data_IF_468840497608
#
_entry.id   IF_468840497608
#
_cell.length_a   1.000
_cell.length_b   1.000
_cell.length_c   1.000
_cell.angle_alpha   90.00
_cell.angle_beta   90.00
_cell.angle_gamma   90.00
#
_symmetry.space_group_name_H-M   'P 1'
#
loop_
_entity.id
_entity.type
_entity.pdbx_description
1 polymer ?
#
# COMPACT_ATOMS: atom_id res chain seq x y z
N UNK A 1 -10.63 -22.28 -13.23
CA UNK A 1 -9.17 -22.24 -13.18
C UNK A 1 -8.29 -21.51 -14.19
N UNK A 2 -8.34 -21.49 -15.46
CA UNK A 2 -7.60 -21.51 -16.50
C UNK A 2 -7.71 -19.38 -16.47
N UNK A 3 -9.25 -18.96 -16.56
CA UNK A 3 -9.15 -17.76 -15.98
C UNK A 3 -9.09 -17.03 -15.22
N UNK A 4 -8.73 -17.81 -14.01
CA UNK A 4 -7.63 -17.26 -12.41
C UNK A 4 -6.25 -16.92 -12.87
N UNK A 5 -5.99 -18.14 -13.34
CA UNK A 5 -4.42 -18.10 -13.77
C UNK A 5 -3.88 -17.18 -15.14
N UNK A 6 -4.62 -16.68 -15.78
CA UNK A 6 -4.61 -15.60 -16.59
C UNK A 6 -4.58 -14.54 -15.91
N UNK A 7 -5.62 -13.85 -15.38
CA UNK A 7 -5.43 -12.50 -14.39
C UNK A 7 -4.72 -12.33 -13.58
N UNK A 8 -4.00 -13.53 -12.53
CA UNK A 8 -3.25 -13.41 -12.09
C UNK A 8 -1.54 -13.09 -13.28
N UNK A 9 -1.49 -13.71 -13.65
CA UNK A 9 -0.51 -13.62 -14.94
C UNK A 9 -0.53 -12.30 -15.75
N UNK A 10 -1.62 -11.90 -15.65
CA UNK A 10 -1.56 -10.36 -16.96
C UNK A 10 -1.39 -9.34 -15.74
N UNK A 11 -1.72 -9.32 -14.42
CA UNK A 11 -1.19 -8.38 -13.47
C UNK A 11 0.09 -8.61 -13.20
N UNK A 12 1.07 -10.09 -12.99
CA UNK A 12 2.04 -10.12 -12.71
C UNK A 12 2.80 -9.38 -14.30
N UNK A 13 2.22 -9.40 -15.38
CA UNK A 13 2.80 -9.22 -16.67
C UNK A 13 2.63 -7.51 -16.77
N UNK A 14 2.00 -6.79 -16.45
CA UNK A 14 1.35 -5.59 -16.53
C UNK A 14 1.83 -4.04 -15.12
N UNK A 15 3.12 -4.78 -15.20
CA UNK A 15 4.19 -4.41 -14.35
C UNK A 15 4.80 -2.54 -14.89
N UNK A 16 4.13 -1.93 -14.59
CA UNK A 16 4.60 -0.46 -14.38
C UNK A 16 5.15 0.60 -15.52
N UNK A 17 4.19 0.06 -16.43
CA UNK A 17 3.84 1.12 -18.19
C UNK A 17 3.35 2.32 -17.65
N UNK A 18 3.54 3.30 -16.73
CA UNK A 18 3.44 4.53 -16.51
C UNK A 18 3.09 5.16 -14.98
N UNK A 19 3.90 4.51 -14.03
CA UNK A 19 3.89 5.38 -12.89
C UNK A 19 4.61 6.36 -12.99
N UNK A 20 5.98 6.70 -13.48
CA UNK A 20 6.49 7.67 -13.98
C UNK A 20 5.93 8.52 -14.37
N UNK A 21 4.89 8.73 -15.50
CA UNK A 21 4.14 10.06 -15.78
C UNK A 21 2.88 10.07 -15.00
N UNK A 22 2.55 9.00 -14.11
CA UNK A 22 1.75 9.07 -12.98
C UNK A 22 2.14 9.81 -11.62
N UNK A 23 3.20 9.67 -11.19
CA UNK A 23 4.13 10.43 -10.16
C UNK A 23 4.40 12.22 -10.39
N UNK A 24 4.75 12.00 -11.81
CA UNK A 24 4.76 13.36 -12.60
C UNK A 24 3.85 14.15 -12.13
N UNK A 25 2.53 13.51 -13.11
CA UNK A 25 0.96 14.71 -12.58
C UNK A 25 0.75 14.86 -11.14
N UNK A 26 0.90 13.92 -10.02
CA UNK A 26 1.12 13.68 -8.77
C UNK A 26 1.79 15.24 -8.36
N UNK A 27 2.77 15.42 -8.80
CA UNK A 27 3.69 16.19 -8.16
C UNK A 27 3.71 17.62 -8.91
N UNK A 28 3.24 17.96 -10.42
CA UNK A 28 2.70 18.80 -10.91
C UNK A 28 1.35 19.75 -10.48
N UNK A 29 0.27 18.85 -9.64
CA UNK A 29 -0.98 19.04 -9.14
C UNK A 29 -0.86 19.35 -7.87
N UNK A 30 0.04 19.34 -7.16
CA UNK A 30 0.91 19.26 -5.91
C UNK A 30 0.07 18.45 -5.23
N UNK A 31 0.02 16.95 -5.15
CA UNK A 31 -1.03 16.11 -4.20
C UNK A 31 0.13 15.60 -3.58
N UNK A 32 -0.19 14.49 -2.58
CA UNK A 32 0.69 14.14 -1.73
C UNK A 32 1.04 12.78 -1.90
N UNK A 33 0.20 12.25 -2.67
CA UNK A 33 0.16 10.89 -4.01
C UNK A 33 -1.22 10.53 -4.58
N UNK A 34 -1.01 9.62 -5.18
CA UNK A 34 -1.94 9.15 -6.28
C UNK A 34 -2.91 8.20 -5.86
N UNK A 35 -4.15 9.32 -5.59
CA UNK A 35 -5.54 8.44 -5.23
C UNK A 35 -5.46 6.92 -6.00
N UNK A 36 -4.82 5.85 -5.46
CA UNK A 36 -5.45 4.81 -6.34
C UNK A 36 -6.75 3.84 -6.33
N UNK A 37 -7.31 4.34 -4.83
CA UNK A 37 -8.87 3.43 -4.23
C UNK A 37 -9.87 4.79 -4.11
N UNK A 38 -10.58 4.82 -4.19
CA UNK A 38 -11.64 6.01 -4.10
C UNK A 38 -12.40 5.67 -2.28
N UNK A 39 -12.49 4.70 -2.69
CA UNK A 39 -13.81 3.86 -1.55
C UNK A 39 -13.21 3.89 0.12
N UNK A 40 -12.28 2.87 0.05
CA UNK A 40 -11.50 2.78 1.10
C UNK A 40 -10.76 4.12 1.88
N UNK A 41 -10.75 5.12 3.07
CA UNK A 41 -10.33 6.04 3.25
C UNK A 41 -8.61 5.74 3.69
N UNK A 42 -8.38 4.63 4.15
CA UNK A 42 -7.00 4.35 3.95
C UNK A 42 -6.21 4.19 2.61
N UNK A 43 -6.84 3.75 1.93
CA UNK A 43 -6.51 3.52 0.83
C UNK A 43 -6.66 4.55 -0.64
N UNK A 44 -7.09 5.69 -0.36
CA UNK A 44 -6.84 6.96 -1.12
C UNK A 44 -5.94 7.57 -0.76
N UNK A 45 -5.59 7.99 -0.07
CA UNK A 45 -3.50 8.52 0.31
C UNK A 45 -2.70 7.15 1.39
N UNK A 46 -2.23 6.40 0.63
CA UNK A 46 -2.08 5.40 1.71
C UNK A 46 -0.46 6.41 2.66
N UNK A 47 0.19 7.48 1.97
CA UNK A 47 1.24 8.37 2.77
C UNK A 47 0.67 8.67 3.71
N UNK A 48 -1.16 9.36 4.03
CA UNK A 48 -1.90 9.82 4.90
C UNK A 48 -2.55 9.23 5.43
N UNK A 49 -2.97 8.03 5.40
CA UNK A 49 -4.06 6.78 6.10
C UNK A 49 -3.40 6.51 7.25
N UNK A 50 -4.34 6.89 8.19
CA UNK A 50 -4.07 6.30 9.69
C UNK A 50 -4.30 4.91 9.63
N UNK A 51 -3.42 4.23 10.18
CA UNK A 51 -3.05 2.71 10.44
C UNK A 51 -4.44 2.04 10.95
N UNK A 52 -4.79 3.17 11.68
CA UNK A 52 -5.61 2.49 12.58
C UNK A 52 -7.23 2.64 12.20
N UNK A 53 -7.35 2.63 11.12
CA UNK A 53 -8.62 2.73 10.32
C UNK A 53 -9.09 1.67 9.52
N UNK A 54 -8.21 0.70 9.29
CA UNK A 54 -8.33 -0.82 9.05
C UNK A 54 -8.85 -1.65 9.75
N UNK A 55 -10.06 -2.32 9.91
CA UNK A 55 -10.77 -3.53 10.60
C UNK A 55 -11.67 -2.81 11.77
N UNK A 56 -12.27 -1.67 11.64
CA UNK A 56 -12.76 -0.60 13.02
C UNK A 56 -13.73 -1.51 12.80
N UNK A 57 -14.60 -2.24 11.91
CA UNK A 57 -15.59 -3.06 11.95
C UNK A 57 -16.10 -4.08 13.18
N UNK A 58 -16.76 -4.38 13.40
CA UNK A 58 -17.17 -5.77 14.54
C UNK A 58 -16.57 -6.98 13.87
N UNK A 59 -15.86 -7.63 14.56
CA UNK A 59 -16.00 -9.17 14.60
C UNK A 59 -16.73 -10.21 13.23
N UNK A 60 -16.31 -10.39 12.25
CA UNK A 60 -17.59 -11.19 11.48
C UNK A 60 -17.90 -10.08 10.70
N UNK A 61 -17.97 -8.96 10.84
CA UNK A 61 -18.63 -7.80 9.80
C UNK A 61 -18.23 -8.19 7.83
N UNK A 62 -18.98 -8.02 7.01
CA UNK A 62 -18.66 -8.11 6.01
C UNK A 62 -17.92 -6.99 6.00
N UNK A 63 -16.57 -6.34 5.19
CA UNK A 63 -15.80 -5.82 4.87
C UNK A 63 -16.82 -4.34 3.63
N UNK A 64 -17.03 -3.30 3.78
CA UNK A 64 -17.43 -2.08 3.23
C UNK A 64 -16.88 -1.64 2.04
N UNK A 65 -15.08 -2.09 2.47
CA UNK A 65 -14.00 -0.99 1.57
C UNK A 65 -13.26 -2.26 0.76
N UNK A 66 -13.38 -3.18 0.12
CA UNK A 66 -12.96 -4.59 -0.69
C UNK A 66 -11.48 -3.77 -0.79
N UNK A 67 -11.80 -3.09 -0.93
CA UNK A 67 -10.19 -2.50 -2.16
C UNK A 67 -9.21 -2.36 -0.55
N UNK A 68 -9.58 -2.31 0.24
CA UNK A 68 -8.57 -2.49 1.43
C UNK A 68 -7.94 -3.36 1.46
N UNK A 69 -7.97 -4.75 1.14
CA UNK A 69 -7.47 -5.67 0.63
C UNK A 69 -6.26 -5.85 -0.20
N UNK A 70 -6.17 -4.66 -0.76
CA UNK A 70 -5.67 -4.47 -2.34
C UNK A 70 -4.17 -3.94 -2.15
N UNK A 71 -4.41 -3.32 -0.75
CA UNK A 71 -2.77 -2.72 -0.52
C UNK A 71 -2.14 -3.50 0.51
N UNK A 72 -1.20 -3.54 0.17
CA UNK A 72 -0.07 -4.36 1.17
C UNK A 72 0.15 -4.11 2.18
N UNK A 73 0.39 -4.56 3.25
CA UNK A 73 0.11 -4.70 5.01
C UNK A 73 1.42 -4.00 4.51
N UNK A 74 2.40 -2.53 5.39
CA UNK A 74 3.63 -2.16 5.07
C UNK A 74 4.42 -2.59 5.66
N UNK A 75 5.61 -3.22 4.89
CA UNK A 75 7.13 -3.94 5.29
C UNK A 75 7.37 -2.92 6.22
N UNK A 76 7.15 -3.11 7.56
CA UNK A 76 7.66 -2.14 8.67
C UNK A 76 9.00 -3.40 8.79
N UNK A 77 9.93 -2.99 8.07
CA UNK A 77 11.21 -3.27 8.63
C UNK A 77 11.69 -3.52 9.78
N UNK A 78 11.65 -4.28 10.07
CA UNK A 78 11.83 -4.97 11.49
C UNK A 78 13.31 -5.02 11.35
N UNK A 79 14.40 -4.99 11.04
CA UNK A 79 15.74 -4.87 10.52
C UNK A 79 16.54 -3.73 10.79
N UNK A 80 15.52 -2.51 11.00
CA UNK A 80 16.31 -1.04 11.02
C UNK A 80 17.05 -0.79 12.74
N UNK A 81 16.29 -1.75 13.72
CA UNK A 81 16.62 -1.56 15.25
C UNK A 81 17.84 -2.27 15.58
N UNK A 82 17.80 -3.34 14.76
CA UNK A 82 18.86 -4.17 15.52
C UNK A 82 20.17 -3.36 14.78
N UNK A 83 20.76 -3.09 13.88
CA UNK A 83 21.76 -2.17 13.71
C UNK A 83 22.24 -1.07 14.28
N UNK A 84 21.00 -0.73 15.02
CA UNK A 84 21.64 0.15 16.25
C UNK A 84 22.23 0.59 17.64
N UNK A 85 22.00 -1.10 17.72
CA UNK A 85 22.35 -1.60 19.17
C UNK A 85 24.07 -1.63 19.35
N UNK A 86 24.59 -2.33 18.18
CA UNK A 86 25.64 -2.36 17.94
C UNK A 86 27.04 -1.28 18.02
N UNK A 87 26.61 -0.03 17.57
CA UNK A 87 27.24 1.01 17.64
C UNK A 87 27.73 1.51 19.21
N UNK A 88 26.69 1.32 19.69
CA UNK A 88 27.22 1.53 21.52
C UNK A 88 28.02 0.83 22.31
N UNK A 89 28.32 -0.44 21.59
CA UNK A 89 29.21 -1.04 22.14
C UNK A 89 31.27 -1.08 21.98
N UNK A 90 30.73 0.00 21.10
CA UNK A 90 32.03 0.30 20.56
C UNK A 90 32.60 1.54 21.10
N UNK A 91 32.37 2.32 22.24
CA UNK A 91 33.01 3.64 22.72
C UNK A 91 33.29 3.77 24.12
#
# INVERSE_FOLDING_TARGET
MVLAIAVLLHGFMSGDRGLSQRAKLVGQLGLTDLALFTEARYTRHPSQADLHSAFQDHPMSFDHFPTGSLIAAPLQNFNTRAASSTDEAKK
#
